data_IF_819052745172
#
_entry.id   IF_819052745172
#
_cell.length_a   1.000
_cell.length_b   1.000
_cell.length_c   1.000
_cell.angle_alpha   90.00
_cell.angle_beta   90.00
_cell.angle_gamma   90.00
#
_symmetry.space_group_name_H-M   'P 1'
#
loop_
_entity.id
_entity.type
_entity.pdbx_description
1 polymer ?
#
# COMPACT_ATOMS: atom_id res chain seq x y z
N UNK A 1 21.04 -0.25 14.89
CA UNK A 1 19.90 -0.24 15.61
C UNK A 1 19.60 -1.41 16.70
N UNK A 2 18.82 -1.10 17.72
CA UNK A 2 18.31 -1.52 18.69
C UNK A 2 17.95 -2.41 17.98
N UNK A 3 17.61 -3.56 18.97
CA UNK A 3 16.39 -4.94 18.18
C UNK A 3 15.28 -4.17 18.95
N UNK A 4 13.40 -4.30 18.40
CA UNK A 4 12.30 -4.28 18.96
C UNK A 4 12.21 -4.91 19.88
N UNK A 5 11.97 -4.86 21.35
CA UNK A 5 11.23 -5.22 22.41
C UNK A 5 9.97 -5.14 22.99
N UNK A 6 9.78 -6.22 23.66
CA UNK A 6 8.62 -6.17 24.07
C UNK A 6 8.06 -4.86 25.53
N UNK A 7 8.87 -4.56 26.02
CA UNK A 7 8.68 -3.18 26.44
C UNK A 7 8.59 -2.37 25.92
N UNK A 8 9.46 -1.78 24.73
CA UNK A 8 9.05 -0.84 23.94
C UNK A 8 7.53 -1.03 23.60
N UNK A 9 7.09 -1.90 23.03
CA UNK A 9 5.57 -1.73 22.63
C UNK A 9 4.91 -1.58 23.39
N UNK A 10 5.23 -1.97 24.81
CA UNK A 10 3.81 -2.32 26.02
C UNK A 10 3.64 -0.65 26.29
N UNK A 11 4.71 0.19 26.02
CA UNK A 11 4.55 1.85 26.13
C UNK A 11 3.69 2.26 24.79
N UNK A 12 3.45 2.05 23.67
CA UNK A 12 2.91 2.67 22.38
C UNK A 12 1.52 1.50 22.48
N UNK A 13 0.71 2.64 21.79
CA UNK A 13 -0.45 2.35 21.40
C UNK A 13 -0.90 1.36 19.91
N UNK A 14 0.11 1.67 18.94
CA UNK A 14 0.12 1.60 17.55
C UNK A 14 1.92 1.49 17.32
N UNK A 15 2.26 0.34 16.63
CA UNK A 15 3.58 0.20 15.95
C UNK A 15 3.07 0.69 14.38
N UNK A 16 4.55 1.29 13.62
CA UNK A 16 4.80 1.64 12.93
C UNK A 16 5.97 0.90 12.08
N UNK A 17 5.81 0.02 11.04
CA UNK A 17 6.74 -1.04 10.57
C UNK A 17 6.90 -0.64 9.02
N UNK A 18 7.86 -0.42 8.63
CA UNK A 18 8.77 0.18 6.96
C UNK A 18 9.72 -0.47 7.17
N UNK A 19 10.18 -1.86 7.39
CA UNK A 19 11.30 -2.57 7.15
C UNK A 19 11.82 -3.25 6.17
N UNK A 20 11.49 -4.83 6.68
CA UNK A 20 11.50 -5.97 5.80
C UNK A 20 10.82 -6.62 5.96
N UNK A 21 10.28 -8.03 5.01
CA UNK A 21 9.34 -9.08 5.34
C UNK A 21 10.15 -10.02 7.17
N UNK A 22 10.97 -9.61 6.90
CA UNK A 22 11.58 -10.83 8.50
C UNK A 22 11.51 -9.72 9.74
N UNK A 23 11.67 -8.53 9.31
CA UNK A 23 11.49 -7.62 10.34
C UNK A 23 9.73 -7.01 10.97
N UNK A 24 8.86 -6.99 9.60
CA UNK A 24 7.41 -7.72 9.74
C UNK A 24 6.99 -8.73 10.52
N UNK A 25 7.44 -9.84 10.27
CA UNK A 25 7.22 -11.02 11.19
C UNK A 25 7.70 -11.16 12.49
N UNK A 26 8.90 -10.98 12.54
CA UNK A 26 9.15 -10.51 14.42
C UNK A 26 8.22 -9.28 14.74
N UNK A 27 8.28 -8.67 14.04
CA UNK A 27 7.04 -7.18 14.62
C UNK A 27 5.74 -7.76 15.05
N UNK A 28 4.81 -8.53 13.82
CA UNK A 28 3.51 -9.54 14.66
C UNK A 28 3.22 -9.97 15.19
N UNK A 29 4.90 -10.90 15.70
CA UNK A 29 4.18 -11.38 16.93
C UNK A 29 4.72 -10.79 18.07
N UNK A 30 5.15 -9.74 18.30
CA UNK A 30 5.03 -9.08 19.53
C UNK A 30 3.96 -8.10 19.61
N UNK A 31 3.55 -7.39 18.46
CA UNK A 31 2.13 -7.11 18.93
C UNK A 31 1.36 -7.95 18.97
N UNK A 32 0.79 -9.31 19.27
CA UNK A 32 0.00 -10.53 19.08
C UNK A 32 0.39 -10.53 20.51
N UNK A 33 1.53 -10.20 21.54
CA UNK A 33 1.72 -10.22 22.61
C UNK A 33 1.45 -9.36 23.21
N UNK A 34 1.85 -7.90 22.91
CA UNK A 34 1.36 -6.77 23.70
C UNK A 34 -0.05 -5.81 23.41
N UNK A 35 -0.84 -6.85 22.57
CA UNK A 35 -2.03 -6.19 21.89
C UNK A 35 -1.75 -4.50 21.25
N UNK A 36 -0.25 -4.04 20.55
CA UNK A 36 -0.39 -3.16 20.31
C UNK A 36 -0.70 -3.78 18.71
N UNK A 37 -1.48 -1.79 18.09
CA UNK A 37 -1.74 -2.18 16.97
C UNK A 37 -1.04 -1.92 15.66
N UNK A 38 -1.05 -2.34 14.85
CA UNK A 38 0.08 -2.23 13.59
C UNK A 38 -0.40 -1.26 12.34
N UNK A 39 0.81 -0.30 11.57
CA UNK A 39 0.86 -0.13 10.53
C UNK A 39 1.76 -0.59 9.64
N UNK A 40 1.99 -1.05 8.77
CA UNK A 40 3.11 -1.26 7.92
C UNK A 40 2.75 -1.28 6.29
N UNK A 41 4.03 -0.69 5.85
CA UNK A 41 4.55 -0.34 4.58
C UNK A 41 5.42 -1.15 3.93
N UNK A 42 6.15 -2.12 4.86
CA UNK A 42 6.78 -3.41 4.59
C UNK A 42 6.47 -3.95 2.77
N UNK A 43 7.46 -3.65 2.14
CA UNK A 43 7.25 -4.75 0.72
C UNK A 43 8.30 -4.83 0.28
N UNK A 44 8.69 -5.69 -0.88
CA UNK A 44 7.48 -7.16 -0.83
C UNK A 44 7.17 -7.84 0.36
N UNK A 45 6.18 -8.17 0.13
CA UNK A 45 5.88 -9.13 1.28
C UNK A 45 5.46 -10.61 0.53
N UNK A 46 6.02 -12.14 1.05
CA UNK A 46 5.39 -13.55 0.69
C UNK A 46 4.12 -13.95 1.27
N UNK A 47 3.75 -14.97 0.36
CA UNK A 47 2.10 -15.48 1.42
C UNK A 47 2.20 -15.93 2.73
N UNK A 48 3.39 -16.00 3.34
CA UNK A 48 3.71 -16.46 4.60
C UNK A 48 3.83 -15.06 5.68
N UNK A 49 4.03 -13.79 5.29
CA UNK A 49 3.84 -12.63 5.76
C UNK A 49 2.54 -12.18 5.74
N UNK A 50 1.65 -12.22 4.74
CA UNK A 50 0.57 -12.24 5.12
C UNK A 50 -0.19 -12.41 5.36
N UNK A 51 -0.48 -13.69 5.50
CA UNK A 51 -1.00 -14.88 6.51
C UNK A 51 -1.02 -14.61 7.75
N UNK A 52 0.16 -14.21 8.14
CA UNK A 52 0.79 -13.80 9.25
C UNK A 52 0.01 -12.31 9.99
N UNK A 53 -0.42 -11.15 8.99
CA UNK A 53 -1.02 -10.11 8.77
C UNK A 53 -2.83 -10.19 9.51
N UNK A 54 -3.00 -11.34 8.49
CA UNK A 54 -4.35 -11.90 8.70
C UNK A 54 -4.90 -12.35 10.12
N UNK A 55 -4.05 -13.52 10.15
CA UNK A 55 -3.82 -14.14 11.73
C UNK A 55 -4.11 -13.04 12.78
N UNK A 56 -3.09 -12.06 12.96
CA UNK A 56 -3.01 -11.17 13.92
C UNK A 56 -3.93 -9.95 13.78
N UNK A 57 -4.69 -10.03 12.63
CA UNK A 57 -5.98 -8.83 12.59
C UNK A 57 -7.09 -9.73 13.61
N UNK A 58 -7.09 -11.12 13.66
CA UNK A 58 -7.86 -11.37 14.27
C UNK A 58 -7.49 -10.95 16.06
N UNK A 59 -6.43 -10.65 16.46
CA UNK A 59 -6.43 -9.82 17.93
C UNK A 59 -5.96 -8.63 17.91
N UNK A 60 -5.84 -8.17 16.98
CA UNK A 60 -5.52 -6.19 17.06
C UNK A 60 -5.75 -5.82 15.96
N UNK A 61 -5.94 -4.64 15.53
CA UNK A 61 -6.17 -3.54 14.61
C UNK A 61 -4.76 -3.70 13.93
N UNK A 62 -4.91 -4.24 12.34
CA UNK A 62 -3.68 -4.03 11.35
C UNK A 62 -3.85 -3.66 9.93
N UNK A 63 -3.24 -2.51 9.82
CA UNK A 63 -3.22 -1.52 8.62
C UNK A 63 -2.09 -2.05 7.71
N UNK A 64 -2.22 -2.47 6.70
CA UNK A 64 -1.04 -3.06 5.84
C UNK A 64 -1.63 -2.43 4.21
N UNK A 65 -0.58 -1.11 4.04
CA UNK A 65 -0.34 -0.33 2.38
C UNK A 65 0.87 -0.95 1.70
N UNK A 66 0.86 -0.58 0.63
CA UNK A 66 2.09 -0.73 -0.03
C UNK A 66 2.39 0.95 -0.31
N UNK A 67 1.46 2.08 0.14
CA UNK A 67 1.92 3.33 0.13
C UNK A 67 0.99 3.69 0.73
N UNK A 68 1.15 4.96 1.34
CA UNK A 68 0.46 5.89 2.37
C UNK A 68 0.30 7.16 2.09
N UNK A 69 0.55 7.91 0.50
CA UNK A 69 0.23 8.78 -0.16
C UNK A 69 -1.64 8.48 0.02
N UNK A 70 -1.89 10.15 0.16
CA UNK A 70 -3.60 10.18 0.16
C UNK A 70 -3.51 10.76 -0.96
N UNK A 71 -3.07 11.00 -2.03
CA UNK A 71 -2.94 11.15 -3.36
C UNK A 71 -3.78 10.22 -4.30
N UNK A 72 -2.89 8.54 -3.71
CA UNK A 72 -2.34 7.94 -4.13
C UNK A 72 -4.03 7.50 -3.94
N UNK A 73 -4.29 7.14 -2.62
CA UNK A 73 -5.27 6.71 -2.05
C UNK A 73 -6.87 7.43 -2.79
N UNK A 74 -6.92 8.61 -2.95
CA UNK A 74 -8.42 9.14 -3.75
C UNK A 74 -7.74 8.63 -5.09
N UNK A 75 -7.28 8.64 -5.57
CA UNK A 75 -7.14 8.29 -7.64
C UNK A 75 -7.89 6.46 -6.97
N UNK A 76 -7.03 5.75 -6.16
CA UNK A 76 -7.61 4.52 -5.84
C UNK A 76 -8.53 3.72 -5.74
N UNK A 77 -9.71 5.18 -5.01
CA UNK A 77 -10.94 5.11 -4.59
C UNK A 77 -12.06 5.55 -5.80
N UNK A 78 -11.30 6.08 -7.10
CA UNK A 78 -12.15 6.58 -8.35
C UNK A 78 -11.96 5.70 -9.33
N UNK A 79 -11.23 4.60 -9.20
CA UNK A 79 -10.70 3.70 -10.33
C UNK A 79 -12.16 2.46 -10.82
N UNK A 80 -12.72 2.25 -10.09
CA UNK A 80 -13.40 1.03 -9.80
C UNK A 80 -14.93 1.58 -10.54
N UNK A 81 -15.03 3.02 -10.31
CA UNK A 81 -16.42 3.94 -11.03
C UNK A 81 -16.02 4.33 -12.68
N UNK A 82 -14.87 4.81 -12.73
CA UNK A 82 -14.06 5.36 -14.13
C UNK A 82 -14.05 4.03 -14.85
N UNK A 83 -13.82 2.54 -14.51
CA UNK A 83 -13.34 1.29 -15.41
C UNK A 83 -15.44 1.35 -15.50
N UNK A 84 -16.02 1.40 -14.80
CA UNK A 84 -17.24 0.40 -14.64
C UNK A 84 -18.08 1.76 -15.84
N UNK A 85 -17.31 2.44 -16.02
CA UNK A 85 -18.19 3.53 -16.90
C UNK A 85 -17.61 3.94 -18.87
N UNK A 86 -16.43 3.26 -18.60
CA UNK A 86 -15.44 3.25 -19.95
C UNK A 86 -15.86 2.06 -20.42
N UNK A 87 -16.29 0.56 -19.56
CA UNK A 87 -16.52 -0.64 -19.56
C UNK A 87 -15.13 -1.56 -20.25
N UNK A 88 -15.61 -2.59 -21.29
CA UNK A 88 -14.84 -3.61 -21.42
C UNK A 88 -13.91 -3.25 -22.82
N UNK A 89 -14.40 -2.20 -23.49
CA UNK A 89 -13.86 -1.75 -24.76
C UNK A 89 -12.09 -0.81 -24.21
N UNK A 90 -12.14 -0.73 -23.03
CA UNK A 90 -10.65 -0.08 -22.84
C UNK A 90 -9.99 -1.17 -22.14
N UNK A 91 -8.69 -1.31 -22.98
CA UNK A 91 -7.46 -1.39 -22.42
C UNK A 91 -6.75 -1.29 -21.16
N UNK A 92 -5.72 -1.54 -20.24
CA UNK A 92 -5.29 -0.34 -19.15
C UNK A 92 -3.51 -1.27 -19.51
N UNK A 93 -2.92 0.20 -18.76
CA UNK A 93 -1.39 -0.58 -18.31
C UNK A 93 -1.06 0.34 -17.39
N UNK A 94 0.18 -0.39 -16.60
CA UNK A 94 0.87 0.35 -15.49
C UNK A 94 2.47 0.87 -16.05
N UNK A 95 2.52 1.96 -15.93
CA UNK A 95 3.84 2.73 -15.51
C UNK A 95 4.53 3.00 -14.13
N UNK A 96 5.03 2.60 -14.13
CA UNK A 96 6.19 2.82 -12.77
C UNK A 96 7.29 3.26 -12.80
N UNK A 97 7.76 4.42 -12.33
CA UNK A 97 8.89 5.11 -12.41
C UNK A 97 9.42 5.01 -10.70
N UNK A 98 10.99 4.93 -10.25
CA UNK A 98 11.15 4.56 -9.40
C UNK A 98 12.84 4.97 -9.48
N UNK A 99 13.63 5.49 -8.54
CA UNK A 99 15.05 5.23 -8.35
C UNK A 99 15.58 4.32 -8.87
N UNK A 100 16.92 4.39 -9.11
CA UNK A 100 17.65 3.45 -9.57
C UNK A 100 18.01 2.55 -8.63
N UNK A 101 18.02 2.62 -7.04
CA UNK A 101 18.35 1.89 -6.19
C UNK A 101 17.33 0.71 -5.43
N UNK A 102 15.98 0.79 -6.31
CA UNK A 102 14.53 0.24 -5.84
C UNK A 102 15.16 -1.39 -6.35
N UNK A 103 15.18 -2.00 -5.16
CA UNK A 103 15.15 -3.58 -5.68
C UNK A 103 13.66 -3.91 -6.58
N UNK A 104 12.94 -4.02 -6.23
CA UNK A 104 11.50 -4.41 -6.16
C UNK A 104 11.36 -3.62 -7.33
N UNK A 105 10.65 -4.78 -8.62
CA UNK A 105 9.79 -4.16 -9.71
C UNK A 105 9.16 -5.47 -10.38
N UNK A 106 7.51 -5.03 -10.83
CA UNK A 106 7.40 -3.61 -10.41
C UNK A 106 7.07 -3.70 -8.55
N UNK A 107 6.65 -2.01 -8.57
CA UNK A 107 7.12 -1.63 -7.39
C UNK A 107 5.34 -2.31 -6.42
N UNK A 108 5.55 -2.29 -5.25
CA UNK A 108 3.96 -2.71 -4.63
C UNK A 108 3.30 -1.50 -5.11
N UNK A 109 3.28 -0.54 -5.17
CA UNK A 109 2.28 0.91 -5.77
C UNK A 109 1.92 0.14 -7.01
N UNK A 110 2.71 -0.07 -7.80
CA UNK A 110 2.12 -0.69 -8.85
C UNK A 110 1.27 -1.94 -9.50
N UNK A 111 1.86 -2.82 -8.45
CA UNK A 111 0.68 -4.08 -8.62
C UNK A 111 -0.08 -3.97 -7.93
N UNK A 112 -0.83 -2.85 -6.82
CA UNK A 112 -1.89 -2.24 -6.38
C UNK A 112 -2.53 -1.64 -7.31
N UNK A 113 -2.32 -0.37 -8.39
CA UNK A 113 -2.35 -0.31 -9.53
C UNK A 113 -3.18 -1.21 -10.32
N UNK A 114 -2.39 -2.47 -10.39
CA UNK A 114 -2.66 -3.29 -11.58
C UNK A 114 -3.65 -4.28 -11.22
N UNK A 115 -4.32 -4.67 -9.72
CA UNK A 115 -5.08 -5.63 -9.05
C UNK A 115 -6.47 -4.22 -9.14
N UNK A 116 -6.17 -3.09 -8.89
CA UNK A 116 -7.44 -2.10 -8.59
C UNK A 116 -8.41 -2.09 -10.12
N UNK A 117 -7.35 -2.27 -11.41
CA UNK A 117 -8.15 -2.39 -12.57
C UNK A 117 -8.65 -3.84 -12.71
N UNK A 118 -7.49 -5.07 -12.94
CA UNK A 118 -7.44 -5.90 -12.87
C UNK A 118 -9.64 -7.05 -12.24
N UNK A 119 -9.05 -6.46 -10.57
CA UNK A 119 -10.20 -7.32 -10.10
C UNK A 119 -11.44 -7.61 -10.86
N UNK A 120 -11.95 -6.52 -11.75
CA UNK A 120 -13.50 -6.72 -12.71
C UNK A 120 -13.27 -7.13 -13.44
N UNK A 121 -12.25 -7.59 -14.38
CA UNK A 121 -12.28 -7.59 -15.92
C UNK A 121 -11.76 -9.02 -16.08
N UNK A 122 -11.05 -9.79 -14.78
CA UNK A 122 -10.36 -11.01 -14.54
C UNK A 122 -9.32 -11.14 -15.77
N UNK A 123 -8.99 -9.96 -16.12
CA UNK A 123 -7.51 -9.76 -17.23
C UNK A 123 -6.21 -8.87 -16.26
N UNK A 124 -5.26 -9.53 -16.42
CA UNK A 124 -3.62 -9.09 -15.92
C UNK A 124 -3.84 -7.28 -17.44
N UNK A 125 -3.39 -6.57 -16.65
CA UNK A 125 -2.66 -5.44 -17.19
C UNK A 125 -1.29 -5.58 -16.81
N UNK A 126 -0.81 -5.11 -18.45
CA UNK A 126 0.87 -4.87 -18.42
C UNK A 126 1.34 -3.58 -17.29
N UNK A 127 2.31 -4.19 -16.47
CA UNK A 127 3.30 -2.86 -16.09
C UNK A 127 4.86 -3.07 -16.85
N UNK A 128 5.03 -1.65 -16.80
CA UNK A 128 6.13 -1.18 -17.36
C UNK A 128 7.28 -0.45 -16.39
N UNK A 129 8.32 -0.67 -15.81
CA UNK A 129 9.07 -0.48 -14.82
C UNK A 129 10.34 0.08 -15.07
N UNK A 130 10.63 1.41 -14.64
CA UNK A 130 11.83 2.13 -15.01
C UNK A 130 12.41 2.59 -13.89
N UNK A 131 13.76 2.34 -13.39
CA UNK A 131 14.74 2.34 -12.61
C UNK A 131 15.74 3.52 -12.96
N UNK A 132 15.73 4.84 -12.70
CA UNK A 132 16.49 6.20 -13.19
C UNK A 132 16.07 7.12 -12.21
N UNK A 133 17.46 7.56 -12.31
CA UNK A 133 18.17 8.70 -11.64
C UNK A 133 17.49 8.27 -9.99
N UNK A 134 16.96 9.55 -9.05
CA UNK A 134 16.47 9.95 -7.76
C UNK A 134 14.82 9.66 -8.03
N UNK A 135 13.80 9.22 -8.82
CA UNK A 135 12.53 9.49 -8.59
C UNK A 135 12.19 8.59 -7.38
N UNK A 136 11.48 9.75 -6.44
CA UNK A 136 10.81 8.82 -5.36
C UNK A 136 9.83 7.64 -5.67
N UNK A 137 8.54 8.01 -6.84
CA UNK A 137 7.80 7.41 -6.61
C UNK A 137 6.88 8.61 -8.28
N UNK A 138 7.07 7.60 -9.25
CA UNK A 138 5.86 8.01 -10.36
C UNK A 138 5.05 6.54 -10.88
N UNK A 139 3.87 7.31 -10.59
CA UNK A 139 2.60 5.65 -11.13
C UNK A 139 2.05 6.35 -12.33
N UNK A 140 1.89 5.56 -13.46
CA UNK A 140 0.50 6.65 -14.02
C UNK A 140 0.11 4.67 -14.57
N UNK A 141 -1.37 5.09 -14.49
CA UNK A 141 -2.76 3.96 -14.87
C UNK A 141 -2.43 4.83 -16.36
N UNK A 142 -2.67 4.14 -17.21
CA UNK A 142 -3.08 4.22 -18.99
C UNK A 142 -4.13 3.75 -19.24
N UNK A 143 -5.18 4.28 -19.73
CA UNK A 143 -6.08 3.58 -20.25
C UNK A 143 -6.68 3.99 -22.06
N UNK A 144 -6.58 2.70 -22.63
CA UNK A 144 -6.70 3.25 -24.32
C UNK A 144 -7.76 2.47 -24.99
N UNK A 145 -8.72 3.01 -25.42
CA UNK A 145 -9.96 2.73 -26.19
C UNK A 145 -9.74 2.79 -27.53
N UNK A 146 -8.33 2.59 -28.36
CA UNK A 146 -8.28 2.43 -29.55
C UNK A 146 -8.02 3.25 -30.58
N UNK A 147 -9.12 4.68 -29.85
CA UNK A 147 -9.02 5.97 -30.55
C UNK A 147 -8.91 7.37 -29.93
N UNK A 148 -9.03 7.09 -28.10
CA UNK A 148 -8.54 7.77 -27.37
C UNK A 148 -8.03 7.22 -25.74
N UNK A 149 -7.40 8.30 -25.39
CA UNK A 149 -6.16 7.60 -24.07
C UNK A 149 -7.13 8.61 -22.84
N UNK A 150 -6.48 7.82 -21.34
CA UNK A 150 -6.64 8.49 -20.30
C UNK A 150 -5.63 8.27 -20.04
N UNK A 151 -4.53 9.14 -19.36
CA UNK A 151 -3.55 9.00 -18.39
C UNK A 151 -3.56 9.45 -17.28
N UNK A 152 -3.95 8.71 -16.05
CA UNK A 152 -4.05 9.20 -14.22
C UNK A 152 -2.64 9.03 -14.01
N UNK A 153 -2.46 10.12 -13.51
CA UNK A 153 -0.54 10.31 -12.74
C UNK A 153 -0.68 10.64 -11.00
N UNK A 154 -0.14 9.93 -10.62
CA UNK A 154 0.26 10.15 -9.51
C UNK A 154 2.07 10.07 -9.24
N UNK A 155 2.32 11.48 -8.87
CA UNK A 155 4.11 11.58 -8.65
C UNK A 155 4.42 12.21 -7.13
N UNK A 156 5.15 10.98 -6.58
CA UNK A 156 5.57 11.67 -4.91
C UNK A 156 6.72 12.53 -5.16
N UNK A 157 6.89 13.84 -4.88
CA UNK A 157 8.13 14.59 -4.67
C UNK A 157 9.04 14.86 -3.74
N UNK A 158 8.44 14.33 -2.85
CA UNK A 158 8.89 14.26 -1.65
C UNK A 158 8.35 12.64 -0.63
N UNK A 159 9.47 11.96 -0.10
CA UNK A 159 9.11 10.72 0.74
C UNK A 159 8.28 11.48 2.18
N UNK A 160 8.29 12.30 2.30
CA UNK A 160 7.60 13.26 3.59
C UNK A 160 5.57 12.31 3.25
N UNK A 161 5.06 12.76 2.44
CA UNK A 161 3.99 12.32 2.05
C UNK A 161 2.98 11.31 2.24
N UNK A 162 4.18 9.95 2.73
CA UNK A 162 4.38 8.72 3.34
C UNK A 162 4.32 8.82 4.28
N UNK A 163 5.23 9.26 5.33
CA UNK A 163 5.28 9.50 6.45
C UNK A 163 4.08 9.86 6.81
N UNK A 164 3.46 11.61 6.31
CA UNK A 164 2.53 12.36 7.03
C UNK A 164 1.20 10.79 6.82
N UNK A 165 1.15 9.85 5.81
CA UNK A 165 0.18 9.21 5.37
C UNK A 165 0.15 8.29 6.49
N UNK A 166 1.19 7.48 6.86
CA UNK A 166 1.29 6.56 8.04
C UNK A 166 0.89 7.35 9.29
N UNK A 167 1.50 8.25 9.88
CA UNK A 167 0.93 9.01 11.01
C UNK A 167 -0.74 9.31 10.99
N UNK A 168 -1.10 9.63 9.97
CA UNK A 168 -2.80 9.26 9.79
C UNK A 168 -3.21 8.10 10.14
N UNK A 169 -2.50 7.16 9.64
CA UNK A 169 -2.92 5.87 9.61
C UNK A 169 -2.99 5.58 11.08
N UNK A 170 -1.67 5.57 11.61
CA UNK A 170 -1.56 5.62 13.24
C UNK A 170 -2.49 5.96 14.26
N UNK A 171 -3.04 7.59 14.03
CA UNK A 171 -4.10 8.27 14.28
C UNK A 171 -5.38 7.48 14.68
N UNK A 172 -5.28 6.95 13.33
CA UNK A 172 -7.08 6.42 12.76
C UNK A 172 -7.11 4.90 13.63
N UNK A 173 -5.42 4.34 13.37
CA UNK A 173 -6.30 2.83 13.80
C UNK A 173 -5.96 2.40 14.92
N UNK A 174 -5.64 3.26 16.24
CA UNK A 174 -5.48 3.25 17.63
C UNK A 174 -6.44 3.28 18.10
N UNK A 175 -7.76 3.61 17.53
CA UNK A 175 -9.06 3.27 17.55
C UNK A 175 -9.90 2.57 17.48
N UNK A 176 -9.00 1.97 16.45
CA UNK A 176 -10.48 0.93 15.50
C UNK A 176 -10.26 -0.37 16.48
N UNK A 177 -11.11 -1.77 15.96
CA UNK A 177 -11.27 -2.68 16.94
C UNK A 177 -10.49 -3.56 16.25
N UNK A 178 -9.89 -4.94 16.70
CA UNK A 178 -9.25 -5.86 15.90
C UNK A 178 -10.03 -5.65 14.16
N UNK A 179 -8.73 -6.21 13.66
CA UNK A 179 -9.54 -6.07 11.78
C UNK A 179 -8.37 -6.08 10.93
N UNK A 180 -8.28 -6.78 9.58
CA UNK A 180 -7.35 -6.13 8.46
C UNK A 180 -8.56 -5.04 7.61
N UNK A 181 -7.48 -3.70 7.77
CA UNK A 181 -7.78 -2.49 7.35
C UNK A 181 -6.52 -2.17 6.05
N UNK A 182 -7.07 -1.66 4.97
CA UNK A 182 -6.10 -0.33 4.10
C UNK A 182 -6.03 0.77 4.09
N UNK A 183 -5.49 1.44 3.41
CA UNK A 183 -5.68 3.18 3.47
C UNK A 183 -7.04 3.17 2.76
N UNK A 184 -8.05 2.56 2.15
CA UNK A 184 -9.37 3.22 1.59
C UNK A 184 -10.06 3.27 2.60
N UNK A 185 -10.13 2.82 3.89
CA UNK A 185 -11.03 2.38 5.04
C UNK A 185 -10.59 3.89 5.54
N UNK A 186 -9.29 4.25 5.83
CA UNK A 186 -8.85 5.36 6.52
C UNK A 186 -9.61 6.51 5.89
N UNK A 187 -9.76 6.69 4.79
CA UNK A 187 -9.92 8.29 3.73
C UNK A 187 -11.39 7.91 3.52
N UNK A 188 -12.50 7.09 3.97
CA UNK A 188 -13.95 7.02 3.90
C UNK A 188 -14.06 7.86 5.02
N UNK A 189 -13.54 7.91 5.97
CA UNK A 189 -14.26 7.91 7.51
C UNK A 189 -14.30 9.78 7.25
N UNK A 190 -13.66 10.52 6.08
CA UNK A 190 -14.08 12.07 6.36
C UNK A 190 -14.87 12.59 5.38
#
# INVERSE_FOLDING_TARGET
>A
MEPLTQEALEAVDVLLDFSSESGLMEAAHLCRETRTALVSGSTPLGPAALRLLDELASDVAVLHAANFSRGLAALLSILPGLRDRLGPRFDAGVIDVHHRHKKDAPSGTARTLEAAWSQSTGRSVPVSSLRIGEAIGDHALWIDGGRERIEIWHRAFDRGVFAEGALDAAFWIAGQKPGRYGVAELWSST
#
